data_IF_759536241051
#
_entry.id   IF_759536241051
#
_cell.length_a   1.000
_cell.length_b   1.000
_cell.length_c   1.000
_cell.angle_alpha   90.00
_cell.angle_beta   90.00
_cell.angle_gamma   90.00
#
_symmetry.space_group_name_H-M   'P 1'
#
loop_
_entity.id
_entity.type
_entity.pdbx_description
1 polymer ?
#
# COMPACT_ATOMS: atom_id res chain seq x y z
N UNK A 1 15.79 4.87 6.55
CA UNK A 1 15.64 3.61 6.51
C UNK A 1 15.18 3.02 4.61
N UNK A 2 15.78 1.93 4.55
CA UNK A 2 15.32 1.57 3.13
C UNK A 2 13.95 1.52 3.04
N UNK A 3 13.58 2.06 2.05
CA UNK A 3 12.34 1.42 1.19
C UNK A 3 12.16 1.10 -0.19
N UNK A 4 11.77 -0.37 -0.40
CA UNK A 4 11.84 -0.99 -1.81
C UNK A 4 10.09 -1.05 -2.02
N UNK A 5 10.35 -0.85 -3.45
CA UNK A 5 8.51 -0.61 -4.13
C UNK A 5 9.33 -1.81 -5.36
N UNK A 6 8.37 -2.95 -5.65
CA UNK A 6 8.54 -4.09 -6.80
C UNK A 6 7.58 -4.44 -6.82
N UNK A 7 7.40 -5.13 -8.12
CA UNK A 7 6.26 -6.06 -8.71
C UNK A 7 6.65 -7.57 -8.47
N UNK A 8 5.72 -8.62 -7.86
CA UNK A 8 5.59 -10.15 -7.27
C UNK A 8 6.36 -10.49 -8.36
N UNK A 9 6.52 -10.09 -10.12
CA UNK A 9 6.76 -10.39 -10.99
C UNK A 9 8.42 -10.47 -11.05
N UNK A 10 8.86 -9.24 -10.48
CA UNK A 10 10.20 -8.71 -10.50
C UNK A 10 10.81 -9.39 -9.68
N UNK A 11 10.37 -10.01 -8.27
CA UNK A 11 10.80 -10.84 -7.17
C UNK A 11 10.96 -12.31 -7.95
N UNK A 12 9.71 -12.63 -8.50
CA UNK A 12 9.80 -14.18 -9.14
C UNK A 12 11.09 -14.17 -10.41
N UNK A 13 11.84 -12.80 -10.66
CA UNK A 13 12.65 -13.11 -11.67
C UNK A 13 11.83 -12.94 -13.16
N UNK A 14 10.75 -13.43 -13.43
CA UNK A 14 9.65 -13.49 -14.47
C UNK A 14 9.72 -11.91 -14.88
N UNK A 15 10.25 -10.58 -14.80
CA UNK A 15 9.68 -10.02 -15.54
C UNK A 15 11.16 -8.81 -15.38
N UNK A 16 11.50 -7.97 -16.24
CA UNK A 16 12.39 -7.01 -16.21
C UNK A 16 11.79 -6.05 -15.47
N UNK A 17 10.30 -5.55 -15.07
CA UNK A 17 10.15 -4.18 -14.57
C UNK A 17 10.99 -4.26 -13.41
N UNK A 18 11.13 -2.09 -13.60
CA UNK A 18 12.33 -1.81 -12.39
C UNK A 18 11.53 -1.48 -11.24
N UNK A 19 11.95 -2.34 -9.90
CA UNK A 19 11.64 -1.68 -8.45
C UNK A 19 11.74 -0.02 -8.70
N UNK A 20 11.54 0.00 -7.20
CA UNK A 20 11.91 1.73 -7.08
C UNK A 20 12.61 1.85 -5.70
N UNK A 21 13.36 2.40 -5.00
CA UNK A 21 14.27 2.25 -4.00
C UNK A 21 13.95 3.78 -3.56
N UNK A 22 13.43 4.10 -2.10
CA UNK A 22 12.68 5.30 -1.78
C UNK A 22 14.43 6.03 -1.23
N UNK A 23 14.22 7.58 -2.08
CA UNK A 23 15.11 8.55 -1.70
C UNK A 23 15.91 8.03 -3.14
N UNK A 24 16.30 7.32 -3.86
CA UNK A 24 17.17 6.89 -4.64
C UNK A 24 16.50 6.87 -6.05
N UNK A 25 15.10 6.32 -6.76
CA UNK A 25 14.88 6.43 -7.64
C UNK A 25 14.57 4.57 -7.91
N UNK A 26 14.36 4.72 -9.48
CA UNK A 26 14.35 3.18 -10.01
C UNK A 26 15.70 2.43 -10.11
N UNK A 27 15.49 1.47 -9.94
CA UNK A 27 16.39 0.37 -9.71
C UNK A 27 16.05 -0.94 -11.01
N UNK A 28 16.93 -1.29 -11.49
CA UNK A 28 16.66 -2.71 -12.19
C UNK A 28 16.23 -3.83 -11.31
N UNK A 29 15.32 -4.87 -11.94
CA UNK A 29 14.57 -5.73 -11.18
C UNK A 29 15.85 -6.45 -10.70
N UNK A 30 16.82 -6.96 -11.13
CA UNK A 30 17.83 -7.56 -10.76
C UNK A 30 18.37 -6.73 -9.67
N UNK A 31 18.26 -5.56 -9.32
CA UNK A 31 19.15 -4.65 -8.00
C UNK A 31 17.97 -4.90 -7.28
N UNK A 32 16.90 -4.49 -7.14
CA UNK A 32 15.54 -4.53 -6.90
C UNK A 32 15.50 -6.14 -5.71
N UNK A 33 15.67 -7.29 -6.51
CA UNK A 33 15.91 -8.50 -6.20
C UNK A 33 16.69 -9.25 -5.40
N UNK A 34 17.98 -8.46 -5.29
CA UNK A 34 19.43 -8.56 -4.62
C UNK A 34 18.73 -7.82 -2.97
N UNK A 35 18.37 -6.97 -3.25
CA UNK A 35 18.06 -5.84 -2.60
C UNK A 35 16.61 -6.64 -1.31
N UNK A 36 15.95 -7.19 -2.09
CA UNK A 36 15.03 -8.13 -1.16
C UNK A 36 15.47 -9.14 -0.61
N UNK A 37 16.43 -9.64 -1.32
CA UNK A 37 17.18 -10.99 -1.08
C UNK A 37 17.99 -10.61 0.50
N UNK A 38 18.77 -9.77 0.51
CA UNK A 38 18.80 -8.98 1.66
C UNK A 38 18.13 -8.72 2.60
N UNK A 39 16.76 -8.06 2.22
CA UNK A 39 15.79 -7.63 3.78
C UNK A 39 15.42 -9.24 3.64
N UNK A 40 15.03 -10.04 3.10
CA UNK A 40 14.43 -11.19 3.52
C UNK A 40 15.17 -11.94 4.81
N UNK A 41 16.18 -11.95 4.48
CA UNK A 41 17.62 -12.37 5.87
C UNK A 41 17.53 -11.61 7.14
N UNK A 42 16.82 -10.49 7.18
CA UNK A 42 16.95 -9.92 8.13
C UNK A 42 15.35 -9.90 8.53
N UNK A 43 15.24 -10.12 9.95
CA UNK A 43 14.00 -10.76 10.71
C UNK A 43 13.59 -8.90 11.05
N UNK A 44 14.20 -7.81 11.38
CA UNK A 44 13.13 -6.75 11.55
C UNK A 44 12.62 -5.85 10.23
N UNK A 45 13.04 -6.76 8.99
CA UNK A 45 12.84 -5.87 8.07
C UNK A 45 10.76 -5.99 7.87
N UNK A 46 10.60 -5.59 7.52
CA UNK A 46 9.13 -5.14 7.42
C UNK A 46 8.59 -5.93 5.62
N UNK A 47 7.85 -6.41 5.87
CA UNK A 47 7.31 -6.39 3.99
C UNK A 47 5.71 -6.00 4.24
N UNK A 48 5.22 -5.18 3.25
CA UNK A 48 3.87 -4.96 2.95
C UNK A 48 3.32 -5.43 1.05
N UNK A 49 2.18 -6.05 1.67
CA UNK A 49 1.86 -6.76 0.43
C UNK A 49 0.48 -5.80 0.10
N UNK A 50 0.30 -5.10 -0.95
CA UNK A 50 -0.39 -4.80 -1.82
C UNK A 50 -0.88 -5.29 -2.94
N UNK A 51 -2.24 -5.55 -2.72
CA UNK A 51 -3.35 -6.45 -3.85
C UNK A 51 -3.83 -4.96 -4.92
N UNK A 52 -3.68 -5.56 -6.25
CA UNK A 52 -4.15 -4.48 -6.78
C UNK A 52 -5.52 -4.71 -8.04
N UNK A 53 -6.24 -4.04 -7.93
CA UNK A 53 -7.10 -4.39 -8.96
C UNK A 53 -6.79 -4.35 -10.23
N UNK A 54 -7.51 -4.82 -11.81
CA UNK A 54 -7.25 -5.07 -13.16
C UNK A 54 -7.13 -3.31 -13.42
N UNK A 55 -7.17 -2.67 -12.78
CA UNK A 55 -6.89 -0.87 -12.82
C UNK A 55 -5.60 -0.56 -12.42
N UNK A 56 -5.26 -1.68 -11.46
CA UNK A 56 -3.53 -1.62 -10.51
C UNK A 56 -3.94 -0.31 -8.97
N UNK A 57 -4.81 -0.32 -8.84
CA UNK A 57 -5.62 0.22 -7.54
C UNK A 57 -5.39 -0.55 -6.79
N UNK A 58 -4.61 0.23 -5.51
CA UNK A 58 -4.62 -0.98 -4.37
C UNK A 58 -6.23 -0.97 -3.64
N UNK A 59 -6.55 -2.58 -3.67
CA UNK A 59 -7.82 -2.89 -2.89
C UNK A 59 -7.33 -3.54 -1.46
N UNK A 60 -6.61 -4.75 -1.29
CA UNK A 60 -6.21 -4.76 -0.12
C UNK A 60 -4.29 -4.54 0.24
N UNK A 61 -4.21 -4.17 1.29
CA UNK A 61 -3.20 -4.22 2.15
C UNK A 61 -2.60 -5.24 3.56
N UNK A 62 -1.69 -5.77 3.56
CA UNK A 62 -1.14 -6.52 4.39
C UNK A 62 0.20 -6.63 4.48
N UNK A 63 0.36 -7.36 5.49
CA UNK A 63 2.02 -7.43 5.98
C UNK A 63 2.20 -8.42 5.91
N UNK A 64 3.67 -9.30 6.04
CA UNK A 64 4.12 -11.01 6.01
C UNK A 64 4.32 -10.69 7.71
N UNK A 65 4.00 -11.69 8.36
CA UNK A 65 4.07 -11.55 9.59
C UNK A 65 5.72 -12.10 9.95
N UNK A 66 6.55 -10.84 10.97
CA UNK A 66 8.25 -11.34 10.94
C UNK A 66 8.01 -12.67 11.37
N UNK A 67 9.00 -13.46 10.83
CA UNK A 67 9.59 -14.45 11.48
C UNK A 67 10.06 -14.61 12.71
N UNK A 68 9.66 -15.05 13.57
CA UNK A 68 10.35 -15.29 15.06
C UNK A 68 11.36 -15.61 14.89
N UNK A 69 12.64 -15.42 15.28
CA UNK A 69 13.88 -15.38 15.95
C UNK A 69 13.95 -16.69 16.04
N UNK A 70 14.41 -18.04 14.90
CA UNK A 70 14.88 -19.11 15.80
C UNK A 70 15.48 -19.06 16.67
N UNK A 71 14.97 -19.40 18.04
CA UNK A 71 16.18 -20.16 18.67
C UNK A 71 17.19 -20.52 18.45
N UNK A 72 18.29 -20.54 17.70
CA UNK A 72 19.32 -21.31 17.29
C UNK A 72 20.65 -20.27 17.46
N UNK A 73 21.86 -21.04 17.59
CA UNK A 73 23.22 -20.40 17.49
C UNK A 73 23.59 -19.35 16.24
N UNK A 74 23.32 -17.92 16.39
CA UNK A 74 23.82 -17.48 14.91
C UNK A 74 24.49 -17.60 14.66
N UNK A 75 24.49 -18.54 13.16
CA UNK A 75 25.47 -18.54 12.37
C UNK A 75 27.03 -17.96 12.06
N UNK A 76 27.72 -17.66 12.11
CA UNK A 76 29.15 -17.44 12.13
C UNK A 76 29.14 -17.01 10.44
N UNK A 77 28.72 -15.51 10.02
CA UNK A 77 28.94 -15.38 8.65
C UNK A 77 27.54 -14.63 8.18
N UNK A 78 26.68 -14.72 8.96
CA UNK A 78 25.24 -14.19 8.66
C UNK A 78 25.51 -12.54 8.54
N UNK A 79 25.88 -12.01 7.39
CA UNK A 79 25.84 -10.96 7.09
C UNK A 79 24.63 -9.64 7.23
N UNK A 80 24.95 -8.74 7.94
CA UNK A 80 23.89 -8.42 8.41
C UNK A 80 22.79 -7.71 7.40
N UNK A 81 21.53 -8.68 7.14
CA UNK A 81 20.67 -8.28 6.46
C UNK A 81 20.22 -7.04 6.61
N UNK A 82 19.78 -6.46 5.50
CA UNK A 82 19.46 -4.80 5.35
C UNK A 82 17.48 -4.51 6.22
N UNK A 83 17.98 -3.48 6.77
CA UNK A 83 16.47 -3.24 7.67
C UNK A 83 16.01 -2.70 6.98
N UNK A 84 15.05 -2.95 6.46
CA UNK A 84 14.23 -1.74 6.19
C UNK A 84 12.54 -2.36 5.49
N UNK A 85 11.80 -1.44 4.81
CA UNK A 85 10.17 -2.02 3.59
C UNK A 85 10.86 -2.48 2.69
N UNK A 86 10.36 -3.45 2.68
CA UNK A 86 9.93 -4.04 0.85
C UNK A 86 8.40 -4.23 0.77
N UNK A 87 8.25 -3.36 -0.01
CA UNK A 87 5.97 -3.15 -0.38
C UNK A 87 6.66 -4.14 -2.12
N UNK A 88 5.53 -5.18 -2.20
CA UNK A 88 5.54 -6.18 -3.43
C UNK A 88 4.19 -5.65 -3.59
N UNK A 89 3.35 -5.44 -4.86
CA UNK A 89 2.29 -5.31 -5.43
C UNK A 89 2.04 -6.77 -6.27
N UNK A 90 1.01 -7.14 -6.15
CA UNK A 90 0.45 -8.70 -6.22
C UNK A 90 -0.97 -8.17 -7.52
N UNK A 91 -1.36 -8.34 -8.71
CA UNK A 91 -2.35 -8.27 -9.16
C UNK A 91 -3.31 -9.02 -8.26
N UNK A 92 -4.92 -9.01 -8.57
CA UNK A 92 -5.90 -9.79 -7.82
C UNK A 92 -5.86 -11.12 -8.56
N UNK A 93 -6.07 -11.22 -9.89
CA UNK A 93 -6.21 -12.26 -11.01
C UNK A 93 -5.00 -13.36 -10.81
N UNK A 94 -3.34 -13.01 -10.30
CA UNK A 94 -2.53 -13.90 -9.93
C UNK A 94 -3.22 -14.71 -8.99
N UNK A 95 -3.89 -13.93 -7.85
CA UNK A 95 -4.06 -14.65 -6.51
C UNK A 95 -5.49 -15.92 -7.25
N UNK A 96 -6.40 -15.59 -8.56
CA UNK A 96 -7.33 -16.73 -9.16
C UNK A 96 -6.66 -17.76 -9.48
N UNK A 97 -5.53 -17.06 -10.51
CA UNK A 97 -4.91 -18.12 -10.97
C UNK A 97 -3.28 -18.05 -10.48
N UNK A 98 -2.68 -18.75 -9.90
CA UNK A 98 -1.48 -18.73 -9.13
C UNK A 98 -0.87 -19.22 -10.38
N UNK A 99 0.31 -18.77 -10.92
CA UNK A 99 1.03 -19.20 -11.63
C UNK A 99 1.92 -20.63 -11.61
N UNK A 100 2.10 -21.47 -12.54
CA UNK A 100 2.52 -23.06 -11.60
C UNK A 100 3.82 -22.74 -10.69
N UNK A 101 4.33 -23.61 -9.89
CA UNK A 101 6.06 -23.08 -9.17
C UNK A 101 7.10 -23.59 -9.92
N UNK A 102 7.18 -22.10 -10.82
CA UNK A 102 8.15 -21.98 -11.56
C UNK A 102 9.71 -21.59 -10.63
N UNK A 103 10.81 -23.23 -11.00
CA UNK A 103 12.17 -22.84 -10.93
C UNK A 103 12.80 -21.35 -10.99
N UNK A 104 13.23 -20.61 -10.35
CA UNK A 104 13.61 -19.31 -10.85
C UNK A 104 14.78 -19.82 -12.28
N UNK A 105 14.41 -19.30 -12.97
CA UNK A 105 15.50 -19.19 -13.81
C UNK A 105 16.87 -18.95 -13.57
N UNK A 106 17.73 -19.65 -13.04
CA UNK A 106 19.55 -19.40 -12.78
C UNK A 106 19.89 -18.11 -12.06
N UNK A 107 18.87 -17.53 -10.99
CA UNK A 107 19.41 -16.84 -9.52
C UNK A 107 18.79 -17.31 -8.16
N UNK A 108 19.93 -16.95 -7.19
CA UNK A 108 19.35 -17.04 -5.84
C UNK A 108 17.90 -17.49 -5.62
N UNK A 109 17.64 -18.56 -5.73
CA UNK A 109 16.11 -18.73 -4.24
C UNK A 109 16.08 -17.67 -3.99
N UNK A 110 14.73 -16.59 -4.03
CA UNK A 110 14.50 -15.70 -2.89
C UNK A 110 14.29 -16.16 -1.68
N UNK A 111 15.04 -15.95 -0.81
CA UNK A 111 15.37 -16.84 0.52
C UNK A 111 14.15 -16.60 0.90
N UNK A 112 14.24 -18.30 1.83
CA UNK A 112 13.14 -18.83 2.45
C UNK A 112 11.23 -18.62 2.42
N UNK A 113 11.19 -18.71 0.89
CA UNK A 113 9.72 -18.89 0.71
C UNK A 113 8.93 -18.04 1.14
N UNK A 114 9.51 -16.52 0.92
CA UNK A 114 9.22 -14.97 0.45
C UNK A 114 7.87 -14.84 -0.28
N UNK A 115 8.01 -15.42 -1.38
CA UNK A 115 6.94 -14.95 -2.14
C UNK A 115 5.50 -16.01 -1.47
N UNK A 116 5.66 -17.11 -1.61
CA UNK A 116 4.62 -17.84 -0.99
C UNK A 116 4.01 -17.45 0.14
N UNK A 117 4.79 -16.85 1.03
CA UNK A 117 4.09 -16.44 2.13
C UNK A 117 3.62 -15.06 1.67
N UNK A 118 3.88 -14.36 0.88
CA UNK A 118 3.78 -13.14 -0.05
C UNK A 118 1.91 -13.18 -0.49
N UNK A 119 1.95 -14.42 -1.61
CA UNK A 119 0.93 -14.92 -2.12
C UNK A 119 -0.15 -15.43 -1.34
N UNK A 120 0.24 -15.86 0.39
CA UNK A 120 -0.62 -16.51 0.78
C UNK A 120 -1.41 -15.48 2.04
N UNK A 121 -0.54 -14.35 2.14
CA UNK A 121 -0.86 -13.37 2.93
C UNK A 121 -1.98 -11.93 2.12
N UNK A 122 -1.63 -12.13 0.37
CA UNK A 122 -2.24 -11.20 -0.20
C UNK A 122 -3.41 -12.15 -0.31
N UNK A 123 -3.90 -13.59 -0.87
CA UNK A 123 -4.88 -14.05 -0.91
C UNK A 123 -5.76 -13.82 0.44
N UNK A 124 -5.81 -13.91 1.52
CA UNK A 124 -6.35 -13.76 3.10
C UNK A 124 -6.98 -12.44 2.38
N UNK A 125 -5.78 -11.45 2.36
CA UNK A 125 -6.69 -9.90 2.32
C UNK A 125 -7.17 -9.38 1.27
N UNK A 126 -7.37 -10.15 0.30
CA UNK A 126 -8.17 -10.14 -0.92
C UNK A 126 -9.82 -10.44 -0.38
N UNK A 127 -9.57 -11.77 -0.13
CA UNK A 127 -10.29 -12.17 0.38
C UNK A 127 -11.57 -11.50 1.58
N UNK A 128 -10.69 -10.91 2.57
CA UNK A 128 -11.52 -9.61 3.27
C UNK A 128 -11.88 -8.64 2.50
N UNK A 129 -11.16 -7.98 1.77
CA UNK A 129 -11.43 -7.16 0.98
C UNK A 129 -13.35 -7.34 0.20
N UNK A 130 -12.51 -8.36 -0.37
CA UNK A 130 -14.09 -8.97 -0.89
C UNK A 130 -15.34 -8.51 -0.16
N UNK A 131 -15.05 -9.60 1.03
CA UNK A 131 -16.70 -9.37 1.74
C UNK A 131 -16.92 -8.01 2.51
N UNK A 132 -15.52 -7.10 2.11
CA UNK A 132 -16.19 -5.74 2.97
C UNK A 132 -16.30 -5.28 2.15
N UNK A 133 -16.34 -5.17 0.50
CA UNK A 133 -17.06 -4.43 -0.92
C UNK A 133 -18.04 -4.99 -0.74
N UNK A 134 -18.61 -6.37 -0.51
CA UNK A 134 -20.12 -7.07 -0.58
C UNK A 134 -20.65 -6.54 0.21
N UNK A 135 -20.18 -6.14 1.43
CA UNK A 135 -20.95 -5.42 2.79
C UNK A 135 -21.44 -4.51 1.96
N UNK A 136 -20.55 -3.53 2.06
CA UNK A 136 -20.45 -2.19 0.96
C UNK A 136 -21.69 -2.00 -0.06
N UNK A 137 -21.83 -2.98 -0.90
CA UNK A 137 -22.57 -2.88 -2.29
C UNK A 137 -24.20 -2.83 -1.75
N UNK A 138 -24.27 -3.98 -0.81
CA UNK A 138 -25.68 -4.06 0.10
C UNK A 138 -25.95 -2.76 0.45
N UNK A 139 -25.30 -2.15 0.99
CA UNK A 139 -25.44 -0.57 1.71
C UNK A 139 -25.40 0.26 1.10
N UNK A 140 -25.50 -0.09 -0.13
CA UNK A 140 -25.50 1.37 -1.08
C UNK A 140 -24.50 1.90 -1.23
N UNK A 141 -23.56 2.35 -0.44
CA UNK A 141 -21.70 2.53 -0.28
C UNK A 141 -21.05 2.28 0.96
N UNK A 142 -20.02 2.74 2.12
CA UNK A 142 -19.46 2.30 2.81
C UNK A 142 -20.42 2.16 3.86
N UNK A 143 -19.81 0.20 4.35
CA UNK A 143 -20.90 0.07 5.39
C UNK A 143 -20.18 0.55 6.61
N UNK A 144 -18.96 0.80 6.57
CA UNK A 144 -18.31 1.40 7.96
C UNK A 144 -17.72 0.15 8.78
N UNK A 145 -18.01 -0.94 8.12
CA UNK A 145 -17.44 -2.21 9.26
C UNK A 145 -15.30 -1.85 9.69
N UNK A 146 -15.21 -1.06 9.13
CA UNK A 146 -13.55 -1.19 9.31
C UNK A 146 -13.77 0.49 9.82
N UNK A 147 -14.48 1.18 10.43
CA UNK A 147 -14.69 2.37 11.28
C UNK A 147 -13.77 1.86 12.48
N UNK A 148 -13.40 3.13 12.85
CA UNK A 148 -12.60 3.22 14.61
C UNK A 148 -13.34 4.56 15.09
N UNK A 149 -13.41 4.45 16.17
CA UNK A 149 -14.16 4.95 17.47
C UNK A 149 -12.88 6.19 17.59
N UNK A 150 -11.86 6.18 17.32
CA UNK A 150 -10.79 7.19 17.75
C UNK A 150 -10.35 7.61 16.71
N UNK A 151 -9.86 8.84 16.84
CA UNK A 151 -9.61 10.41 16.06
C UNK A 151 -8.36 9.45 14.94
N UNK A 152 -7.63 9.16 15.47
CA UNK A 152 -6.06 8.30 15.01
C UNK A 152 -6.53 7.43 14.31
N UNK A 153 -6.88 7.11 13.44
CA UNK A 153 -7.05 5.94 12.48
C UNK A 153 -5.94 4.46 13.14
N UNK A 154 -6.07 3.35 13.21
CA UNK A 154 -5.34 2.46 13.69
C UNK A 154 -4.43 2.09 12.67
N UNK A 155 -3.33 1.57 12.68
CA UNK A 155 -1.44 1.13 11.89
C UNK A 155 -2.55 0.15 10.19
N UNK A 156 -3.44 -0.58 10.54
CA UNK A 156 -4.23 -1.48 9.33
C UNK A 156 -4.80 -0.44 8.36
N UNK A 157 -5.58 0.77 8.87
CA UNK A 157 -6.21 1.58 8.04
C UNK A 157 -5.15 2.80 7.56
N UNK A 158 -4.32 3.07 8.42
CA UNK A 158 -3.14 3.86 8.11
C UNK A 158 -2.73 3.63 6.75
N UNK A 159 -2.35 2.18 7.06
CA UNK A 159 -0.95 1.32 5.90
C UNK A 159 -2.32 1.14 4.23
N UNK A 160 -3.57 1.30 4.44
CA UNK A 160 -4.36 0.87 3.65
C UNK A 160 -4.83 2.54 3.05
N UNK A 161 -4.44 3.62 3.51
CA UNK A 161 -5.12 4.67 3.09
C UNK A 161 -4.33 5.34 1.96
N UNK A 162 -2.53 5.08 3.21
CA UNK A 162 -1.57 5.26 2.68
C UNK A 162 -0.83 5.12 1.42
N UNK A 163 -1.12 3.22 1.05
CA UNK A 163 -1.17 2.59 0.09
C UNK A 163 -2.37 3.04 -1.07
N UNK A 164 -3.76 3.17 -0.84
CA UNK A 164 -4.25 3.67 -1.78
C UNK A 164 -4.33 5.20 -2.31
N UNK A 165 -4.31 5.66 -1.92
CA UNK A 165 -3.76 6.91 -2.04
C UNK A 165 -2.32 7.63 -2.73
N UNK A 166 -1.19 6.73 -2.59
CA UNK A 166 -0.17 7.05 -3.07
C UNK A 166 0.38 8.28 -2.89
N UNK A 167 -0.06 9.45 -3.34
CA UNK A 167 0.66 10.60 -2.97
C UNK A 167 -0.79 11.05 -2.88
N UNK A 168 -0.53 12.38 -2.35
CA UNK A 168 -1.54 13.79 -1.57
C UNK A 168 -3.00 13.69 -2.68
N UNK A 169 -3.86 13.87 -2.15
CA UNK A 169 -5.45 13.98 -2.50
C UNK A 169 -5.65 15.07 -3.42
N UNK A 170 -4.56 15.87 -3.34
CA UNK A 170 -4.92 17.18 -4.13
C UNK A 170 -4.46 17.04 -5.64
N UNK A 171 -5.33 17.80 -6.61
CA UNK A 171 -5.34 17.58 -8.50
C UNK A 171 -3.32 17.90 -8.96
N UNK A 172 -3.12 17.06 -9.01
CA UNK A 172 -1.43 17.19 -10.02
C UNK A 172 -0.24 17.72 -8.44
N UNK A 173 -1.02 17.21 -7.42
CA UNK A 173 0.15 17.15 -6.29
C UNK A 173 0.75 15.92 -5.89
N UNK A 174 1.91 15.79 -6.10
CA UNK A 174 3.12 14.46 -5.71
C UNK A 174 3.57 14.43 -4.73
N UNK A 175 3.22 14.97 -3.74
CA UNK A 175 3.96 14.78 -2.43
C UNK A 175 3.21 13.25 -2.02
N UNK A 176 4.23 12.28 -1.69
CA UNK A 176 4.28 11.16 -1.22
C UNK A 176 3.22 10.80 0.24
N UNK A 177 2.10 9.85 0.29
CA UNK A 177 0.82 10.10 1.43
C UNK A 177 1.41 9.77 2.38
N UNK A 178 2.55 8.87 2.43
CA UNK A 178 3.13 8.71 3.80
C UNK A 178 3.72 9.47 4.28
N UNK A 179 3.88 11.15 3.57
CA UNK A 179 4.50 12.02 4.32
C UNK A 179 3.92 13.42 4.76
N UNK A 180 2.18 12.87 4.62
CA UNK A 180 1.46 14.16 4.90
C UNK A 180 0.89 13.56 5.83
N UNK A 181 -0.44 14.30 6.29
CA UNK A 181 -1.40 13.39 7.16
C UNK A 181 -2.80 13.03 6.83
N UNK A 182 -2.88 11.61 7.26
CA UNK A 182 -4.36 11.40 7.02
C UNK A 182 -5.72 11.77 7.43
N UNK A 183 -6.17 12.87 6.37
CA UNK A 183 -7.03 13.87 7.16
C UNK A 183 -8.71 13.43 6.96
N UNK A 184 -9.37 13.99 7.55
CA UNK A 184 -11.03 13.50 7.68
C UNK A 184 -11.78 14.35 6.48
N UNK A 185 -12.41 14.05 5.68
CA UNK A 185 -13.23 15.03 4.42
C UNK A 185 -14.27 15.81 5.57
N UNK A 186 -14.68 15.16 5.83
CA UNK A 186 -15.55 15.39 7.08
C UNK A 186 -15.46 15.21 8.63
N UNK A 187 -14.89 16.41 8.98
CA UNK A 187 -14.01 17.02 10.59
C UNK A 187 -14.76 15.48 11.42
N UNK A 188 -13.69 15.48 12.52
CA UNK A 188 -13.90 14.29 13.20
C UNK A 188 -15.03 14.78 14.08
N UNK A 189 -15.01 16.11 14.59
CA UNK A 189 -15.00 17.02 15.71
C UNK A 189 -16.78 17.45 15.23
N UNK A 190 -17.16 16.84 14.19
CA UNK A 190 -18.49 17.02 13.15
C UNK A 190 -19.03 16.31 12.79
N UNK A 191 -18.68 14.78 13.56
CA UNK A 191 -19.02 13.73 13.63
C UNK A 191 -18.45 12.90 12.09
N UNK A 192 -17.46 13.07 11.91
CA UNK A 192 -16.62 12.83 10.84
C UNK A 192 -16.28 11.09 11.11
N UNK A 193 -16.45 10.30 10.40
CA UNK A 193 -15.68 9.22 11.11
C UNK A 193 -14.36 8.40 10.70
N UNK A 194 -13.56 8.02 11.38
CA UNK A 194 -12.22 7.63 10.75
C UNK A 194 -12.73 6.73 10.64
N UNK A 195 -12.84 6.24 8.92
CA UNK A 195 -13.03 5.57 8.15
C UNK A 195 -12.26 5.69 6.78
N UNK A 196 -12.23 4.23 5.96
CA UNK A 196 -11.45 4.47 4.38
C UNK A 196 -12.67 5.82 3.62
N UNK A 197 -13.96 5.42 3.53
CA UNK A 197 -14.47 6.69 3.21
C UNK A 197 -14.39 8.03 3.66
N UNK A 198 -13.85 8.11 4.61
CA UNK A 198 -13.65 9.56 5.17
C UNK A 198 -12.20 10.16 5.60
N UNK A 199 -11.41 9.00 5.04
CA UNK A 199 -10.21 9.69 5.33
C UNK A 199 -9.30 9.79 4.27
N UNK A 200 -8.54 10.95 3.93
CA UNK A 200 -7.34 10.99 2.65
C UNK A 200 -6.15 11.49 3.15
N UNK A 201 -5.25 10.91 1.85
CA UNK A 201 -3.66 11.54 2.30
C UNK A 201 -3.68 12.67 1.59
N UNK A 202 -3.87 14.00 2.77
CA UNK A 202 -2.97 15.22 2.14
C UNK A 202 -1.51 15.64 2.53
N UNK A 203 -1.05 16.44 1.52
CA UNK A 203 0.42 16.79 2.00
C UNK A 203 -0.31 18.62 3.02
N UNK A 204 0.53 18.55 4.15
CA UNK A 204 0.82 19.73 4.97
C UNK A 204 0.00 21.30 4.26
N UNK A 205 0.22 21.49 3.41
CA UNK A 205 0.09 22.15 2.57
C UNK A 205 -1.70 22.43 2.13
N UNK A 206 -2.03 21.15 1.51
CA UNK A 206 -2.82 20.77 0.87
C UNK A 206 -4.29 21.05 1.87
N UNK A 207 -3.31 19.79 2.71
CA UNK A 207 -4.64 19.89 4.14
C UNK A 207 -4.57 21.31 5.14
N UNK A 208 -3.90 22.16 4.70
CA UNK A 208 -4.17 23.64 5.26
C UNK A 208 -5.10 24.54 4.42
N UNK A 209 -4.74 24.29 2.96
CA UNK A 209 -5.92 24.68 2.05
C UNK A 209 -7.19 23.93 2.29
N UNK A 210 -7.78 23.12 2.62
CA UNK A 210 -8.84 22.50 2.70
C UNK A 210 -9.86 23.46 3.84
N UNK A 211 -8.67 24.00 4.67
CA UNK A 211 -9.45 24.84 6.33
C UNK A 211 -9.76 26.46 5.48
N UNK A 212 -9.18 26.80 4.25
CA UNK A 212 -9.44 27.92 4.06
C UNK A 212 -10.88 28.15 3.32
N UNK A 213 -11.01 29.76 3.88
CA UNK A 213 -12.35 29.95 3.21
C UNK A 213 -12.62 29.87 2.01
N UNK A 214 -13.89 29.13 1.71
CA UNK A 214 -14.16 28.94 -0.31
C UNK A 214 -13.95 27.61 -0.81
N UNK A 215 -12.81 26.69 -0.02
CA UNK A 215 -12.57 25.52 -0.81
C UNK A 215 -13.44 24.02 0.38
N UNK A 216 -13.94 23.60 -0.65
CA UNK A 216 -15.11 21.93 -0.20
C UNK A 216 -14.01 20.94 -0.57
N UNK A 217 -13.75 20.37 0.07
CA UNK A 217 -13.27 18.55 -0.09
C UNK A 217 -14.34 17.77 -0.10
N UNK A 218 -14.80 17.17 -0.77
CA UNK A 218 -16.04 16.17 -0.83
C UNK A 218 -14.95 14.23 -1.33
N UNK A 219 -15.13 13.60 -0.68
CA UNK A 219 -15.21 12.00 -0.71
C UNK A 219 -16.60 11.23 -1.53
N UNK A 220 -16.11 11.56 -2.90
CA UNK A 220 -17.38 10.58 -3.70
C UNK A 220 -17.46 9.26 -3.36
N UNK A 221 -16.11 8.70 -3.29
CA UNK A 221 -16.11 7.26 -3.09
C UNK A 221 -15.01 6.92 -2.42
N UNK A 222 -14.72 5.71 -1.79
CA UNK A 222 -13.30 5.53 -0.93
C UNK A 222 -12.02 5.66 -2.01
N UNK A 223 -11.30 7.20 -1.39
CA UNK A 223 -10.55 7.43 -2.43
C UNK A 223 -9.97 8.39 -3.61
N UNK A 224 -11.89 8.58 -4.17
CA UNK A 224 -11.98 9.74 -4.86
C UNK A 224 -12.67 10.89 -4.32
N UNK A 225 -12.10 12.03 -5.02
CA UNK A 225 -12.12 13.16 -3.98
C UNK A 225 -12.62 14.03 -5.10
N UNK A 226 -13.56 15.45 -5.41
CA UNK A 226 -13.70 16.16 -5.62
C UNK A 226 -13.30 17.34 -4.52
N UNK A 227 -12.57 18.28 -4.99
CA UNK A 227 -12.28 19.77 -5.30
C UNK A 227 -12.79 20.59 -5.23
N UNK A 228 -13.54 21.56 -4.62
CA UNK A 228 -14.23 22.76 -5.09
C UNK A 228 -13.49 23.94 -4.55
N UNK A 229 -12.94 25.07 -6.20
CA UNK A 229 -12.46 26.37 -5.51
C UNK A 229 -13.57 27.16 -5.17
N UNK A 230 -12.77 28.26 -4.29
CA UNK A 230 -13.64 29.86 -4.32
C UNK A 230 -14.35 29.83 -5.60
N UNK A 231 -13.71 30.27 -6.07
CA UNK A 231 -14.18 30.27 -7.89
C UNK A 231 -15.56 29.50 -8.34
N UNK A 232 -15.73 28.54 -7.40
CA UNK A 232 -16.46 27.37 -7.54
C UNK A 232 -16.15 26.07 -9.22
N UNK A 233 -14.99 26.43 -9.28
CA UNK A 233 -13.93 25.18 -10.17
C UNK A 233 -14.29 24.00 -9.36
N UNK A 234 -14.35 22.91 -10.23
CA UNK A 234 -14.30 21.40 -9.51
C UNK A 234 -13.46 20.99 -10.17
N UNK A 235 -12.22 19.37 -9.08
CA UNK A 235 -11.41 19.58 -9.86
C UNK A 235 -11.07 17.44 -8.95
N UNK A 236 -11.22 16.34 -9.73
CA UNK A 236 -11.32 15.39 -9.39
C UNK A 236 -9.67 14.68 -9.14
N UNK A 237 -9.78 13.52 -8.50
CA UNK A 237 -8.28 12.87 -7.66
C UNK A 237 -9.05 11.96 -7.52
N UNK A 238 -8.90 10.84 -8.23
CA UNK A 238 -8.75 9.18 -7.94
C UNK A 238 -7.36 8.46 -7.48
N UNK A 239 -7.63 7.37 -6.89
CA UNK A 239 -6.46 6.65 -7.00
C UNK A 239 -5.39 6.44 -7.53
N UNK A 240 -3.55 6.43 -7.01
CA UNK A 240 -3.48 5.99 -7.88
C UNK A 240 -3.37 4.78 -8.26
N UNK A 241 -2.66 4.70 -9.64
CA UNK A 241 -2.55 3.23 -9.94
C UNK A 241 -0.66 2.67 -9.84
N UNK A 242 -0.95 1.40 -9.14
CA UNK A 242 0.48 0.82 -9.27
C UNK A 242 0.71 0.60 -10.69
N UNK A 243 2.40 0.44 -11.12
CA UNK A 243 2.54 -0.56 -12.53
C UNK A 243 2.19 -2.17 -11.75
N UNK A 244 1.31 -2.67 -13.55
CA UNK A 244 1.14 -4.19 -13.30
C UNK A 244 1.37 -4.82 -14.03
#
# INVERSE_FOLDING_TARGET
MLDLSMSWQALAGISAEPGRLGGIGPVTAIQAGRVAGLASRNPAAGWRIIVTNSGGQAIAVTGIPRLRKRDGPAEPGGGAGLAGRVTLTIPEDVLAHPPPAQRPAAGPDPPGGILARALQAAGRALARARVAAAADAAAGGCAHRSASPAYRPPPRLQDYITARDLTCRFPTCRQPAWRGDLDHTIPYDRGGLTCRCNLGGLCRTHHQLKQHPGWLLEQTAPGAFRWTTPAGRTFSATPDIYPV
#
